data_IF_630378172112
#
_entry.id   IF_630378172112
#
_cell.length_a   1.000
_cell.length_b   1.000
_cell.length_c   1.000
_cell.angle_alpha   90.00
_cell.angle_beta   90.00
_cell.angle_gamma   90.00
#
_symmetry.space_group_name_H-M   'P 1'
#
loop_
_entity.id
_entity.type
_entity.pdbx_description
1 polymer ?
#
# COMPACT_ATOMS: atom_id res chain seq x y z
N UNK A 1 -18.65 -34.24 12.00
CA UNK A 1 -17.81 -33.41 12.48
C UNK A 1 -17.33 -32.42 11.61
N UNK A 2 -17.50 -31.56 11.41
CA UNK A 2 -16.60 -30.80 10.13
C UNK A 2 -15.78 -29.74 11.09
N UNK A 3 -14.90 -29.81 11.06
CA UNK A 3 -13.75 -28.92 12.15
C UNK A 3 -13.84 -27.61 11.52
N UNK A 4 -14.22 -26.81 12.21
CA UNK A 4 -13.95 -25.11 11.86
C UNK A 4 -12.74 -24.93 11.45
N UNK A 5 -12.15 -24.75 10.44
CA UNK A 5 -10.74 -24.37 9.90
C UNK A 5 -10.54 -23.25 10.65
N UNK A 6 -8.91 -23.28 11.79
CA UNK A 6 -8.77 -22.14 11.80
C UNK A 6 -8.39 -20.54 11.08
N UNK A 7 -8.20 -19.67 11.32
CA UNK A 7 -8.65 -18.62 10.29
C UNK A 7 -7.25 -18.43 10.10
N UNK A 8 -7.37 -18.10 8.85
CA UNK A 8 -6.08 -17.92 8.06
C UNK A 8 -5.44 -16.35 7.78
N UNK A 9 -4.13 -15.90 8.13
CA UNK A 9 -3.59 -14.56 7.76
C UNK A 9 -2.56 -14.81 6.82
N UNK A 10 -2.79 -13.85 5.85
CA UNK A 10 -1.27 -13.52 5.25
C UNK A 10 -0.49 -11.98 5.32
N UNK A 11 0.80 -11.60 5.28
CA UNK A 11 1.49 -11.10 5.49
C UNK A 11 1.62 -10.18 4.31
N UNK A 12 1.62 -10.85 3.00
CA UNK A 12 1.77 -10.25 2.25
C UNK A 12 0.91 -9.25 1.72
N UNK A 13 1.91 -7.72 1.03
CA UNK A 13 1.07 -6.68 0.76
C UNK A 13 0.27 -6.99 -0.83
N UNK A 14 -0.70 -6.98 -0.49
CA UNK A 14 -1.61 -7.15 -1.69
C UNK A 14 -2.88 -5.56 -2.26
N UNK A 15 -2.65 -5.35 -3.53
CA UNK A 15 -3.41 -4.07 -4.05
C UNK A 15 -4.82 -4.39 -5.05
N UNK A 16 -5.47 -3.62 -5.28
CA UNK A 16 -6.41 -3.75 -6.11
C UNK A 16 -6.34 -4.42 -7.82
N UNK A 17 -4.85 -3.63 -8.67
CA UNK A 17 -4.38 -4.05 -9.39
C UNK A 17 -3.75 -6.21 -9.45
N UNK A 18 -3.64 -6.36 -8.75
CA UNK A 18 -3.05 -8.32 -8.33
C UNK A 18 -4.48 -8.66 -8.77
N UNK A 19 -6.11 -8.02 -9.00
CA UNK A 19 -7.06 -8.30 -9.03
C UNK A 19 -7.37 -9.03 -10.23
N UNK A 20 -7.03 -8.77 -11.11
CA UNK A 20 -7.08 -9.05 -12.90
C UNK A 20 -5.66 -10.38 -13.07
N UNK A 21 -4.45 -10.24 -12.58
CA UNK A 21 -3.84 -11.85 -13.19
C UNK A 21 -4.32 -13.08 -12.22
N UNK A 22 -4.53 -12.42 -10.87
CA UNK A 22 -5.40 -13.33 -10.06
C UNK A 22 -6.98 -14.21 -10.53
N UNK A 23 -7.14 -13.40 -10.97
CA UNK A 23 -8.82 -13.79 -11.02
C UNK A 23 -8.72 -14.45 -12.60
N UNK A 24 -7.25 -14.59 -13.48
CA UNK A 24 -7.22 -15.28 -14.69
C UNK A 24 -6.96 -16.43 -14.25
N UNK A 25 -5.84 -16.49 -13.90
CA UNK A 25 -4.79 -17.72 -12.98
C UNK A 25 -5.99 -18.90 -12.35
N UNK A 26 -7.20 -18.12 -11.83
CA UNK A 26 -8.21 -18.93 -10.73
C UNK A 26 -8.79 -19.27 -12.26
N UNK A 27 -9.73 -18.66 -13.11
CA UNK A 27 -10.51 -18.72 -14.61
C UNK A 27 -9.97 -19.77 -15.39
N UNK A 28 -8.52 -20.22 -15.29
CA UNK A 28 -7.54 -20.62 -16.08
C UNK A 28 -7.10 -19.92 -17.59
N UNK A 29 -7.60 -18.70 -17.49
CA UNK A 29 -8.07 -18.22 -18.66
C UNK A 29 -6.41 -17.25 -19.04
N UNK A 30 -6.27 -17.39 -19.84
CA UNK A 30 -4.72 -16.69 -20.25
C UNK A 30 -4.64 -15.46 -20.64
N UNK A 31 -3.76 -14.47 -20.04
CA UNK A 31 -4.00 -12.96 -20.41
C UNK A 31 -3.27 -12.48 -21.72
N UNK A 32 -4.09 -11.47 -22.46
CA UNK A 32 -3.39 -11.26 -23.82
C UNK A 32 -1.75 -11.08 -23.67
N UNK A 33 -1.32 -11.40 -25.03
CA UNK A 33 0.40 -11.51 -24.92
C UNK A 33 0.74 -9.40 -25.37
N UNK A 34 1.77 -9.28 -24.47
CA UNK A 34 2.51 -7.96 -24.64
C UNK A 34 1.82 -6.62 -23.47
N UNK A 35 0.82 -7.25 -22.77
CA UNK A 35 0.28 -6.52 -21.83
C UNK A 35 1.44 -6.30 -20.44
N UNK A 36 1.75 -5.14 -20.19
CA UNK A 36 2.48 -4.83 -18.94
C UNK A 36 1.57 -4.33 -17.80
N UNK A 37 1.85 -5.16 -17.11
CA UNK A 37 0.75 -5.52 -15.68
C UNK A 37 1.60 -4.84 -14.21
N UNK A 38 1.05 -4.37 -13.84
CA UNK A 38 1.49 -3.80 -12.60
C UNK A 38 1.53 -5.20 -11.15
N UNK A 39 0.04 -6.05 -11.02
CA UNK A 39 0.04 -6.42 -10.57
C UNK A 39 0.74 -7.94 -10.63
N UNK A 40 0.36 -9.42 -9.76
CA UNK A 40 0.80 -10.31 -9.61
C UNK A 40 -0.25 -11.12 -9.24
N UNK A 41 -0.51 -12.10 -9.59
CA UNK A 41 -1.54 -13.26 -9.12
C UNK A 41 -1.13 -13.53 -7.83
N UNK A 42 -2.39 -13.35 -6.81
CA UNK A 42 -1.78 -13.98 -5.78
C UNK A 42 -2.72 -15.27 -4.96
N UNK A 43 -3.11 -15.93 -5.99
CA UNK A 43 -3.55 -17.23 -5.74
C UNK A 43 -2.41 -18.43 -4.77
N UNK A 44 -0.92 -18.08 -5.09
CA UNK A 44 -0.44 -18.82 -3.75
C UNK A 44 -0.20 -18.15 -2.55
N UNK A 45 -1.31 -16.80 -2.44
CA UNK A 45 -0.81 -16.65 -1.16
C UNK A 45 -2.61 -16.56 -0.19
N UNK A 46 -3.32 -17.03 -1.69
CA UNK A 46 -4.61 -17.27 -0.81
C UNK A 46 -5.15 -18.54 -0.96
N UNK A 47 -4.91 -19.94 -1.56
CA UNK A 47 -5.05 -21.26 -1.64
C UNK A 47 -4.14 -22.57 -0.66
N UNK A 48 -2.84 -21.34 -0.65
CA UNK A 48 -1.61 -22.47 -0.05
C UNK A 48 -1.36 -22.74 1.44
N UNK A 49 -1.70 -23.80 2.29
CA UNK A 49 -1.42 -24.05 3.36
C UNK A 49 -0.63 -23.94 4.18
N UNK A 50 -0.69 -23.21 5.69
CA UNK A 50 0.64 -22.78 6.62
C UNK A 50 1.09 -24.31 7.24
N UNK A 51 1.03 -25.71 6.07
CA UNK A 51 2.00 -27.43 6.80
C UNK A 51 2.90 -27.45 6.02
N UNK A 52 3.01 -26.16 4.39
CA UNK A 52 4.20 -26.38 4.39
C UNK A 52 4.89 -25.11 4.81
N UNK A 53 6.35 -25.25 5.08
CA UNK A 53 7.54 -24.53 5.24
C UNK A 53 7.64 -23.80 3.42
N UNK A 54 6.66 -23.45 3.41
CA UNK A 54 7.00 -22.13 2.38
C UNK A 54 7.01 -20.82 2.78
N UNK A 55 8.57 -20.93 2.71
CA UNK A 55 9.52 -19.55 3.04
C UNK A 55 8.25 -18.56 2.75
N UNK A 56 8.07 -17.91 2.72
CA UNK A 56 7.00 -16.68 2.95
C UNK A 56 7.82 -15.38 2.08
N UNK A 57 8.11 -15.77 1.00
CA UNK A 57 8.68 -15.44 -0.15
C UNK A 57 7.62 -14.53 -0.65
N UNK A 58 6.58 -13.60 -0.02
CA UNK A 58 6.57 -12.57 -0.45
C UNK A 58 6.93 -11.51 -1.55
N UNK A 59 6.58 -11.58 -2.77
CA UNK A 59 7.13 -10.87 -3.91
C UNK A 59 7.73 -9.41 -3.07
N UNK A 60 8.75 -8.99 -2.97
CA UNK A 60 9.75 -7.64 -2.37
C UNK A 60 8.90 -7.14 -3.49
N UNK A 61 8.13 -6.59 -3.50
CA UNK A 61 7.56 -5.49 -4.82
C UNK A 61 7.10 -4.22 -3.89
N UNK A 62 7.39 -3.63 -4.52
CA UNK A 62 6.74 -2.10 -4.44
C UNK A 62 5.56 -1.75 -4.41
N UNK A 63 4.83 -0.90 -3.68
CA UNK A 63 3.54 0.05 -4.39
C UNK A 63 3.55 1.39 -4.18
N UNK A 64 2.68 1.88 -5.27
CA UNK A 64 2.91 3.20 -5.66
C UNK A 64 1.28 3.67 -5.24
N UNK A 65 1.53 4.97 -4.71
CA UNK A 65 0.64 5.72 -4.79
C UNK A 65 0.72 6.72 -4.99
N UNK A 66 -0.06 6.86 -6.54
CA UNK A 66 -0.82 8.36 -7.33
C UNK A 66 -1.71 8.97 -6.74
N UNK A 67 -1.59 10.27 -7.32
CA UNK A 67 -2.68 11.32 -6.69
C UNK A 67 -2.91 12.02 -7.93
N UNK A 68 -3.73 12.18 -9.27
CA UNK A 68 -3.12 12.41 -10.59
C UNK A 68 -2.01 12.00 -11.39
N UNK A 69 -1.66 12.75 -11.18
CA UNK A 69 -0.54 12.05 -12.09
C UNK A 69 1.10 12.26 -11.54
N UNK A 70 0.73 12.38 -10.36
CA UNK A 70 1.75 12.72 -9.80
C UNK A 70 2.48 11.26 -8.46
N UNK A 71 3.20 10.83 -8.35
CA UNK A 71 3.55 9.90 -7.19
C UNK A 71 3.98 10.39 -5.98
N UNK A 72 2.83 10.32 -5.13
CA UNK A 72 2.74 10.53 -3.83
C UNK A 72 4.06 9.94 -2.67
N UNK A 73 3.80 8.41 -2.62
CA UNK A 73 4.42 7.81 -2.08
C UNK A 73 4.66 6.31 -2.60
N UNK A 74 6.44 5.58 -1.96
CA UNK A 74 6.21 4.18 -2.51
C UNK A 74 5.93 3.60 -1.05
N UNK A 75 5.66 2.14 -1.15
CA UNK A 75 5.71 1.56 0.29
C UNK A 75 6.48 0.58 -0.08
N UNK A 76 7.87 0.03 0.53
CA UNK A 76 8.57 -1.21 0.31
C UNK A 76 8.21 -2.13 1.28
N UNK A 77 8.07 -3.02 1.45
CA UNK A 77 8.08 -3.60 2.83
C UNK A 77 7.24 -3.40 3.55
N UNK A 78 8.08 -3.07 5.01
CA UNK A 78 7.61 -2.43 5.97
C UNK A 78 7.65 -0.58 6.26
N UNK A 79 8.10 -0.43 5.14
CA UNK A 79 9.03 1.23 4.98
C UNK A 79 7.72 1.82 3.83
N UNK A 80 7.16 2.92 4.22
CA UNK A 80 6.65 4.15 2.86
C UNK A 80 7.15 5.34 3.07
N UNK A 81 7.66 5.89 1.89
CA UNK A 81 8.88 7.02 1.71
C UNK A 81 7.02 8.00 1.61
N UNK A 82 7.07 8.98 1.48
CA UNK A 82 6.23 10.10 0.92
C UNK A 82 6.83 11.07 -0.30
N UNK A 83 7.27 11.40 -1.21
CA UNK A 83 7.73 12.49 -1.96
C UNK A 83 6.85 13.55 -1.92
N UNK A 84 5.40 13.31 -1.77
CA UNK A 84 4.58 14.69 -1.95
C UNK A 84 3.14 14.34 -0.66
N UNK A 85 3.02 15.41 -0.37
CA UNK A 85 2.13 15.14 1.40
C UNK A 85 1.41 16.52 0.83
N UNK A 86 0.27 16.01 0.77
CA UNK A 86 -1.48 16.88 0.66
C UNK A 86 -2.27 15.92 1.72
N UNK A 87 -2.86 16.78 2.13
CA UNK A 87 -4.92 16.15 2.17
C UNK A 87 -5.77 17.05 1.29
N UNK A 88 -6.41 18.87 1.50
CA UNK A 88 -6.78 19.17 0.75
C UNK A 88 -6.41 20.49 0.73
N UNK A 89 -6.66 21.47 0.17
CA UNK A 89 -6.71 23.19 -0.13
C UNK A 89 -7.31 23.83 1.04
N UNK A 90 -6.67 25.03 1.79
CA UNK A 90 -7.64 25.84 2.84
C UNK A 90 -8.18 25.88 2.07
N UNK A 91 -9.04 26.21 0.75
CA UNK A 91 -10.08 26.83 0.56
C UNK A 91 -11.32 25.82 0.98
N UNK A 92 -11.13 24.46 0.12
CA UNK A 92 -12.10 23.54 0.84
C UNK A 92 -11.84 23.20 2.40
N UNK A 93 -10.87 23.16 3.01
CA UNK A 93 -10.70 22.82 4.69
C UNK A 93 -12.01 24.22 5.33
N UNK A 94 -11.62 25.33 5.11
CA UNK A 94 -12.46 26.33 5.63
C UNK A 94 -13.86 26.09 5.23
N UNK A 95 -14.07 25.52 4.16
CA UNK A 95 -15.91 25.33 3.81
C UNK A 95 -16.06 24.08 4.92
N UNK A 96 -15.33 23.43 5.81
CA UNK A 96 -15.83 22.04 6.34
C UNK A 96 -15.25 20.95 5.99
N UNK A 97 -14.83 21.02 4.92
CA UNK A 97 -14.45 19.54 4.12
C UNK A 97 -12.78 19.04 5.06
N UNK A 98 -12.99 18.53 5.85
CA UNK A 98 -12.15 17.52 6.69
C UNK A 98 -11.74 16.28 6.17
N UNK A 99 -10.25 16.10 5.40
CA UNK A 99 -9.80 14.54 5.17
C UNK A 99 -9.55 14.05 6.12
N UNK A 100 -8.69 14.45 7.47
CA UNK A 100 -8.41 13.75 8.18
C UNK A 100 -8.72 14.50 9.93
N UNK A 101 -10.17 14.16 9.78
CA UNK A 101 -10.44 14.81 11.30
C UNK A 101 -9.73 14.36 12.29
N UNK A 102 -9.54 15.06 13.10
CA UNK A 102 -8.95 15.05 14.28
C UNK A 102 -7.62 14.22 14.22
N UNK A 103 -7.16 14.29 13.27
CA UNK A 103 -5.96 13.50 13.16
C UNK A 103 -4.44 14.81 12.04
N UNK A 104 -3.80 15.28 12.88
CA UNK A 104 -2.73 16.42 12.27
C UNK A 104 -1.42 15.40 12.99
N UNK A 105 -0.37 15.91 11.85
CA UNK A 105 1.09 15.08 11.69
C UNK A 105 1.57 16.58 10.97
N UNK A 106 2.49 17.30 11.72
CA UNK A 106 3.67 18.62 10.97
C UNK A 106 4.10 18.31 10.27
N UNK A 107 3.72 18.77 8.95
CA UNK A 107 4.86 18.75 7.62
C UNK A 107 3.90 17.41 6.56
N UNK A 108 3.04 16.58 7.65
CA UNK A 108 2.44 15.42 6.57
C UNK A 108 1.17 15.55 6.22
N UNK A 109 0.34 15.61 7.62
CA UNK A 109 -0.81 16.53 6.53
C UNK A 109 -1.39 17.87 6.45
N UNK A 110 -0.66 18.59 5.51
CA UNK A 110 -0.69 19.67 5.04
C UNK A 110 -1.78 19.99 4.02
N UNK A 111 -2.40 21.39 4.08
CA UNK A 111 -3.21 22.27 3.21
C UNK A 111 -2.85 22.49 2.34
N UNK A 112 -1.66 22.73 1.85
CA UNK A 112 -1.27 23.04 0.74
C UNK A 112 -0.12 22.07 0.17
N UNK A 113 0.36 21.71 -1.48
CA UNK A 113 0.86 20.11 -1.98
C UNK A 113 2.31 20.43 -1.28
N UNK A 114 2.90 19.84 -0.73
CA UNK A 114 4.27 20.03 -0.10
C UNK A 114 5.59 18.73 -0.55
N UNK A 115 6.41 19.47 -0.86
CA UNK A 115 7.18 18.99 -1.83
C UNK A 115 8.46 18.08 -1.01
N UNK A 116 8.62 16.82 -0.73
CA UNK A 116 9.70 16.07 -0.38
C UNK A 116 10.96 15.39 -1.58
N UNK A 117 9.96 15.47 -2.40
CA UNK A 117 11.20 14.19 -3.72
C UNK A 117 12.79 14.27 -3.62
N UNK A 118 13.54 15.55 -2.63
CA UNK A 118 14.77 15.90 -2.33
C UNK A 118 15.28 14.59 -0.94
N UNK A 119 13.96 14.78 0.07
CA UNK A 119 14.42 14.29 1.37
C UNK A 119 12.91 13.73 1.73
N UNK A 120 12.51 12.36 0.65
CA UNK A 120 11.29 11.65 1.17
C UNK A 120 11.18 11.61 3.07
N UNK A 121 9.61 11.89 3.08
CA UNK A 121 9.54 11.24 4.39
C UNK A 121 8.84 10.14 4.83
N UNK A 122 9.95 10.09 5.85
CA UNK A 122 9.97 7.78 5.15
C UNK A 122 9.28 7.44 7.04
N UNK A 123 8.09 6.84 6.98
CA UNK A 123 7.62 6.05 7.89
C UNK A 123 7.69 4.23 8.05
N UNK A 124 7.87 3.22 8.93
CA UNK A 124 7.69 2.27 9.29
C UNK A 124 6.41 1.56 9.80
N UNK A 125 6.29 1.48 8.84
CA UNK A 125 4.33 0.89 9.12
C UNK A 125 3.91 -0.48 9.41
N UNK A 126 5.28 -1.17 9.86
CA UNK A 126 5.05 -2.08 11.08
C UNK A 126 4.84 -1.64 12.59
N UNK A 127 5.46 -0.39 12.84
CA UNK A 127 5.80 -0.11 14.34
C UNK A 127 4.79 1.17 14.18
N UNK A 128 5.01 2.09 13.45
CA UNK A 128 3.59 3.37 13.39
C UNK A 128 2.35 2.82 11.84
N UNK A 129 1.94 1.72 11.89
CA UNK A 129 0.83 2.20 11.01
C UNK A 129 -0.08 3.56 10.75
N UNK A 130 0.25 4.41 11.46
CA UNK A 130 -1.15 5.42 11.72
C UNK A 130 0.11 6.69 10.95
N UNK A 131 1.20 6.70 10.85
CA UNK A 131 2.38 7.56 9.81
C UNK A 131 2.49 8.68 10.77
N UNK A 132 2.48 8.34 12.21
CA UNK A 132 2.84 9.85 13.50
C UNK A 132 3.99 9.83 13.32
N UNK A 133 4.77 9.30 13.19
CA UNK A 133 6.54 9.49 13.85
C UNK A 133 7.24 9.03 12.05
N UNK A 134 7.70 10.16 11.28
CA UNK A 134 8.90 10.10 10.52
C UNK A 134 10.06 9.86 10.90
N UNK A 135 10.62 8.62 10.47
CA UNK A 135 12.19 8.34 10.78
C UNK A 135 12.76 9.59 10.75
N UNK A 136 13.70 10.25 11.56
CA UNK A 136 14.61 11.38 11.36
C UNK A 136 15.86 10.41 10.62
N UNK A 137 16.71 11.43 9.83
CA UNK A 137 17.70 10.89 9.13
C UNK A 137 18.90 11.58 10.10
N UNK A 138 19.78 10.67 10.80
CA UNK A 138 20.96 11.40 11.48
C UNK A 138 22.19 11.87 10.66
#
# INVERSE_FOLDING_TARGET
>A
MHAFGSSQGTRQVVTVVDLLPTIAELAQVSLPPGLVLDGTSVVPALLKSPHRHYEDKTPDRPVFYYRGNELMAVRKGVYKAHFWCWTNSWEQFKTGIDFCPGFQVPGVTTHSQSNYTAHPILFHLGRDPGEKFPIKYG
#
